data_IF_138747535814
#
_entry.id   IF_138747535814
#
_cell.length_a   1.000
_cell.length_b   1.000
_cell.length_c   1.000
_cell.angle_alpha   90.00
_cell.angle_beta   90.00
_cell.angle_gamma   90.00
#
_symmetry.space_group_name_H-M   'P 1'
#
loop_
_entity.id
_entity.type
_entity.pdbx_description
1 polymer ?
#
# COMPACT_ATOMS: atom_id res chain seq x y z
N UNK A 1 19.98 21.58 -2.86
CA UNK A 1 20.22 21.23 -1.33
C UNK A 1 20.00 19.39 -1.48
N UNK A 2 21.15 18.90 -1.12
CA UNK A 2 20.94 17.43 -0.78
C UNK A 2 19.79 17.43 0.16
N UNK A 3 19.20 16.48 -0.13
CA UNK A 3 18.52 15.38 1.15
C UNK A 3 19.55 14.63 1.54
N UNK A 4 19.73 14.87 3.10
CA UNK A 4 20.80 14.19 3.58
C UNK A 4 20.80 12.70 3.19
N UNK A 5 21.48 12.06 2.93
CA UNK A 5 21.90 10.54 2.58
C UNK A 5 21.50 9.90 4.47
N UNK A 6 21.59 10.62 4.86
CA UNK A 6 20.66 9.73 6.28
C UNK A 6 19.24 9.06 6.26
N UNK A 7 19.54 8.19 6.68
CA UNK A 7 18.09 7.12 6.00
C UNK A 7 17.56 7.21 7.40
N UNK A 8 17.90 7.57 8.11
CA UNK A 8 16.91 7.32 9.55
C UNK A 8 15.93 8.55 10.13
N UNK A 9 14.83 7.85 9.86
CA UNK A 9 13.33 9.52 9.86
C UNK A 9 12.54 9.30 11.37
N UNK A 10 13.17 8.83 12.41
CA UNK A 10 13.10 8.95 13.43
C UNK A 10 13.88 9.22 14.69
N UNK A 11 15.03 10.05 14.47
CA UNK A 11 15.92 10.60 15.20
C UNK A 11 15.65 11.56 16.13
N UNK A 12 15.28 11.29 17.56
CA UNK A 12 15.36 11.91 18.48
C UNK A 12 15.99 13.53 18.27
N UNK A 13 16.11 14.01 18.58
CA UNK A 13 16.84 15.49 19.37
C UNK A 13 18.07 15.12 19.87
N UNK A 14 19.33 15.53 19.45
CA UNK A 14 20.73 14.87 19.71
C UNK A 14 20.71 16.08 20.61
N UNK A 15 21.56 15.35 21.51
CA UNK A 15 22.14 14.41 22.10
C UNK A 15 21.61 13.47 22.60
N UNK A 16 21.15 12.10 21.64
CA UNK A 16 20.63 10.87 22.61
C UNK A 16 21.48 10.54 23.94
N UNK A 17 20.79 10.86 24.89
CA UNK A 17 21.50 9.96 26.46
C UNK A 17 21.00 8.80 26.72
N UNK A 18 22.27 7.83 27.09
CA UNK A 18 22.14 6.34 27.00
C UNK A 18 22.90 6.36 28.25
N UNK A 19 22.01 5.26 29.00
CA UNK A 19 23.20 4.79 30.46
C UNK A 19 22.32 3.10 30.67
N UNK A 20 23.01 2.52 31.57
CA UNK A 20 23.14 0.99 31.35
C UNK A 20 20.61 1.30 32.42
N UNK A 21 19.72 0.62 31.30
CA UNK A 21 18.59 0.65 31.47
C UNK A 21 17.68 1.66 30.94
N UNK A 22 18.63 2.52 30.20
CA UNK A 22 17.93 3.32 28.90
C UNK A 22 17.23 2.76 28.18
N UNK A 23 16.04 3.54 27.81
CA UNK A 23 14.89 3.30 26.81
C UNK A 23 15.70 2.77 25.79
N UNK A 24 15.02 2.50 25.06
CA UNK A 24 15.31 1.86 23.62
C UNK A 24 14.59 3.30 23.06
N UNK A 25 15.13 3.07 21.68
CA UNK A 25 14.81 4.47 20.80
C UNK A 25 14.64 3.94 19.33
N UNK A 26 13.73 4.16 18.76
CA UNK A 26 13.40 3.62 17.64
C UNK A 26 14.10 5.10 16.55
N UNK A 27 14.88 5.16 15.89
CA UNK A 27 15.79 5.43 15.05
C UNK A 27 14.79 5.86 13.56
N UNK A 28 14.33 4.77 13.19
CA UNK A 28 14.15 4.16 11.93
C UNK A 28 12.46 3.12 11.94
N UNK A 29 11.52 3.42 11.55
CA UNK A 29 10.44 3.08 11.72
C UNK A 29 9.91 2.17 10.35
N UNK A 30 10.19 2.85 9.13
CA UNK A 30 10.14 3.07 7.82
C UNK A 30 11.26 1.89 7.05
N UNK A 31 10.68 1.02 6.32
CA UNK A 31 11.61 -0.25 5.79
C UNK A 31 12.42 0.06 5.08
N UNK A 32 13.17 -0.47 4.93
CA UNK A 32 14.42 -0.44 4.14
C UNK A 32 14.74 -1.46 3.13
N UNK A 33 14.95 -2.01 1.79
CA UNK A 33 14.92 -2.78 1.02
C UNK A 33 16.45 -3.54 1.66
N UNK A 34 16.93 -4.90 0.83
CA UNK A 34 18.13 -5.42 1.08
C UNK A 34 19.15 -4.45 0.65
N UNK A 35 20.46 -4.46 0.87
CA UNK A 35 21.21 -4.02 0.34
C UNK A 35 22.38 -3.55 1.31
N UNK A 36 23.13 -2.72 0.70
CA UNK A 36 24.54 -2.49 1.56
C UNK A 36 24.65 -0.75 2.13
N UNK A 37 25.33 -0.81 3.69
CA UNK A 37 24.27 0.02 4.12
C UNK A 37 25.85 0.54 5.66
N UNK A 38 25.84 1.86 5.69
CA UNK A 38 27.03 2.21 6.25
C UNK A 38 26.54 3.16 8.01
N UNK A 39 26.70 2.63 8.80
CA UNK A 39 25.99 3.31 9.87
C UNK A 39 27.29 3.76 10.73
N UNK A 40 27.09 5.11 10.83
CA UNK A 40 28.03 5.90 11.46
C UNK A 40 27.37 6.50 12.81
N UNK A 41 28.19 6.23 13.92
CA UNK A 41 27.77 6.67 15.22
C UNK A 41 28.85 7.34 15.99
N UNK A 42 28.74 8.72 16.47
CA UNK A 42 29.63 9.49 16.98
C UNK A 42 28.74 9.71 18.58
N UNK A 43 29.77 9.11 19.81
CA UNK A 43 29.66 9.48 20.97
C UNK A 43 30.71 10.20 21.84
N UNK A 44 29.74 11.03 22.80
CA UNK A 44 30.35 11.81 23.72
C UNK A 44 30.13 10.65 25.36
N UNK A 45 31.28 9.61 25.75
CA UNK A 45 31.01 8.65 26.57
C UNK A 45 32.55 8.79 27.28
N UNK A 46 32.05 8.59 28.93
CA UNK A 46 32.36 8.87 29.92
C UNK A 46 33.74 7.98 29.90
N UNK A 47 35.43 8.08 29.85
CA UNK A 47 36.20 6.60 29.32
C UNK A 47 36.10 5.97 30.73
N UNK A 48 35.40 5.71 31.67
CA UNK A 48 35.31 4.58 32.19
C UNK A 48 34.26 3.63 32.21
N UNK A 49 33.64 3.91 31.43
CA UNK A 49 32.12 3.17 30.80
C UNK A 49 32.46 2.49 29.34
N UNK A 50 33.71 3.02 28.89
CA UNK A 50 33.42 2.82 27.17
C UNK A 50 33.74 1.07 26.89
N UNK A 51 32.45 0.47 27.35
CA UNK A 51 32.67 -0.99 27.03
C UNK A 51 32.80 -1.24 25.56
N UNK A 52 33.97 -2.21 24.83
CA UNK A 52 34.18 -2.64 24.15
C UNK A 52 33.60 -3.83 24.28
N UNK A 53 32.16 -3.99 22.99
CA UNK A 53 31.72 -5.38 22.55
C UNK A 53 30.28 -4.86 22.72
N UNK A 54 29.51 -3.97 23.06
CA UNK A 54 28.15 -3.64 23.63
C UNK A 54 27.50 -3.45 22.92
N UNK A 55 26.29 -4.48 22.50
CA UNK A 55 25.68 -3.77 21.13
C UNK A 55 24.72 -2.09 21.39
N UNK A 56 24.68 -1.26 20.52
CA UNK A 56 24.11 -0.30 20.09
C UNK A 56 23.29 0.32 19.70
N UNK A 57 23.31 -0.16 18.58
CA UNK A 57 22.45 -0.31 17.22
C UNK A 57 21.69 -1.67 16.71
N UNK A 58 20.41 -1.88 16.89
CA UNK A 58 19.66 -2.89 16.76
C UNK A 58 19.15 -2.87 15.02
N UNK A 59 19.38 -4.17 14.11
CA UNK A 59 18.53 -4.18 12.91
C UNK A 59 17.92 -5.28 13.33
N UNK A 60 16.25 -4.68 13.27
CA UNK A 60 15.05 -6.00 12.66
C UNK A 60 14.96 -6.05 11.48
N UNK A 61 15.09 -7.47 11.10
CA UNK A 61 14.94 -7.96 9.75
C UNK A 61 14.01 -8.39 9.51
N UNK A 62 13.38 -8.58 7.97
CA UNK A 62 12.42 -8.91 7.45
C UNK A 62 12.35 -10.67 7.77
N UNK A 63 13.13 -11.46 7.70
CA UNK A 63 13.42 -12.92 7.72
C UNK A 63 13.40 -13.24 9.49
N UNK A 64 12.73 -12.72 10.32
CA UNK A 64 12.66 -11.87 12.07
C UNK A 64 14.08 -12.29 12.46
N UNK A 65 14.88 -12.18 12.03
CA UNK A 65 16.29 -11.97 12.53
C UNK A 65 16.56 -10.90 12.85
N UNK A 66 17.79 -10.60 13.68
CA UNK A 66 18.16 -8.98 14.31
C UNK A 66 19.70 -9.27 13.84
N UNK A 67 20.44 -8.14 13.66
CA UNK A 67 21.69 -7.60 13.50
C UNK A 67 21.85 -6.11 14.39
N UNK A 68 23.08 -6.74 14.89
CA UNK A 68 24.04 -5.55 15.32
C UNK A 68 25.02 -4.62 15.40
N UNK A 69 25.20 -3.28 15.36
CA UNK A 69 26.32 -2.52 15.64
C UNK A 69 26.96 -2.49 16.84
N UNK A 70 28.09 -2.88 16.64
CA UNK A 70 28.97 -2.51 18.07
C UNK A 70 30.02 -1.51 17.78
N UNK A 71 30.02 -0.91 18.48
CA UNK A 71 30.86 0.53 18.32
C UNK A 71 32.47 -0.14 18.91
N UNK A 72 33.46 0.23 18.37
CA UNK A 72 34.78 0.13 19.34
C UNK A 72 35.06 1.00 19.78
N UNK A 73 36.15 1.10 21.03
CA UNK A 73 36.37 1.79 21.82
C UNK A 73 36.75 3.02 21.30
N UNK A 74 36.80 3.94 20.05
CA UNK A 74 36.61 4.96 19.42
C UNK A 74 35.65 5.88 19.75
N UNK A 75 35.42 7.36 20.18
CA UNK A 75 34.24 7.73 20.18
C UNK A 75 33.64 8.07 18.57
N UNK A 76 34.04 7.85 17.51
CA UNK A 76 33.41 7.94 16.53
C UNK A 76 33.86 6.44 15.52
N UNK A 77 32.55 5.69 15.58
CA UNK A 77 32.56 4.28 14.46
C UNK A 77 31.81 4.51 13.40
N UNK A 78 32.10 3.96 12.66
CA UNK A 78 31.86 3.92 11.09
C UNK A 78 31.74 2.29 10.69
N UNK A 79 30.86 1.52 10.24
CA UNK A 79 30.74 0.28 10.23
C UNK A 79 30.13 0.05 8.60
N UNK A 80 30.47 -0.67 7.92
CA UNK A 80 29.23 -0.76 6.70
C UNK A 80 29.03 -1.95 6.66
N UNK A 81 27.72 -2.64 6.48
CA UNK A 81 27.13 -3.40 6.87
C UNK A 81 26.21 -4.07 5.35
N UNK A 82 26.34 -5.45 5.46
CA UNK A 82 25.54 -5.79 3.82
C UNK A 82 24.07 -6.20 4.39
N UNK A 83 23.23 -6.38 4.08
CA UNK A 83 21.86 -6.99 4.48
C UNK A 83 21.39 -7.61 3.43
N UNK A 84 21.14 -8.96 3.32
CA UNK A 84 20.44 -9.75 2.76
C UNK A 84 18.52 -9.75 2.45
N UNK A 85 18.05 -9.42 3.56
CA UNK A 85 17.02 -9.06 3.90
C UNK A 85 16.52 -7.78 4.03
N UNK A 86 15.66 -7.08 4.05
CA UNK A 86 15.10 -6.03 3.81
C UNK A 86 15.22 -5.84 5.56
N UNK A 87 15.21 -4.10 6.47
CA UNK A 87 15.80 -3.98 7.62
C UNK A 87 13.95 -3.40 7.58
N UNK A 88 13.51 -4.20 8.95
CA UNK A 88 12.23 -3.29 9.14
C UNK A 88 12.25 -2.27 10.21
N UNK A 89 12.89 -2.44 11.11
CA UNK A 89 13.38 -1.36 12.09
C UNK A 89 15.00 -0.60 12.29
N UNK A 90 15.12 0.16 13.23
CA UNK A 90 16.60 0.50 13.66
C UNK A 90 16.51 1.12 14.97
N UNK A 91 16.94 0.67 15.43
CA UNK A 91 16.79 1.25 17.27
C UNK A 91 18.02 1.29 18.11
N UNK A 92 18.19 2.10 18.81
CA UNK A 92 19.08 2.34 19.55
C UNK A 92 19.01 1.86 20.96
N UNK A 93 19.65 0.45 21.24
CA UNK A 93 19.71 -0.49 22.27
C UNK A 93 20.99 -0.11 23.36
N UNK A 94 20.95 -0.35 24.67
CA UNK A 94 22.07 -0.12 25.76
C UNK A 94 22.14 -1.76 26.47
N UNK A 95 22.69 -2.45 25.55
CA UNK A 95 22.81 -3.81 26.33
C UNK A 95 24.19 -4.23 27.26
N UNK A 96 24.81 -3.09 27.40
CA UNK A 96 25.57 -2.91 28.06
C UNK A 96 25.69 -1.73 29.46
N UNK A 97 26.89 -1.63 29.84
CA UNK A 97 27.41 -0.19 30.60
C UNK A 97 27.50 1.26 29.93
N UNK A 98 27.60 1.19 28.71
CA UNK A 98 27.74 2.54 28.52
C UNK A 98 26.98 3.71 28.72
N UNK A 99 27.78 4.65 29.15
CA UNK A 99 26.95 5.64 30.00
C UNK A 99 27.58 7.24 29.30
N UNK A 100 26.95 7.70 28.47
CA UNK A 100 27.08 9.33 27.53
C UNK A 100 26.32 9.64 26.76
N UNK A 101 26.48 10.03 25.70
CA UNK A 101 25.91 10.88 24.41
C UNK A 101 25.78 9.98 23.20
N UNK A 102 25.28 10.15 22.68
CA UNK A 102 24.99 9.63 20.82
C UNK A 102 25.41 11.24 20.71
N UNK A 103 26.05 11.89 19.92
CA UNK A 103 25.98 13.58 19.57
C UNK A 103 26.04 13.36 18.00
N UNK A 104 25.81 12.04 17.39
CA UNK A 104 25.47 12.29 15.94
C UNK A 104 25.11 10.26 15.62
N UNK A 105 24.54 10.35 14.59
CA UNK A 105 24.05 9.53 14.20
C UNK A 105 23.62 9.09 12.49
N UNK A 106 24.37 8.30 11.92
CA UNK A 106 23.66 8.28 10.41
C UNK A 106 23.98 7.35 10.28
N UNK A 107 22.98 7.00 8.86
CA UNK A 107 22.73 5.90 8.24
C UNK A 107 22.33 5.61 6.55
N UNK A 108 23.32 5.50 6.26
CA UNK A 108 23.56 5.82 4.63
C UNK A 108 23.87 4.57 3.45
N UNK A 109 23.29 4.74 2.28
CA UNK A 109 23.40 3.41 1.90
C UNK A 109 25.00 3.55 1.13
N UNK A 110 25.29 1.82 0.76
CA UNK A 110 26.91 2.08 -0.05
C UNK A 110 28.13 2.00 0.97
N UNK A 111 29.44 1.94 0.90
CA UNK A 111 30.31 1.82 1.43
C UNK A 111 30.96 3.05 2.11
N UNK A 112 30.42 4.47 1.86
CA UNK A 112 31.35 5.47 3.05
C UNK A 112 30.31 6.03 3.55
N UNK A 113 30.34 6.22 4.50
CA UNK A 113 29.57 7.17 5.50
C UNK A 113 29.97 8.77 4.93
N UNK A 114 29.10 9.61 4.79
CA UNK A 114 29.33 10.83 4.34
C UNK A 114 29.05 11.97 5.77
N UNK A 115 29.19 12.93 5.87
CA UNK A 115 29.32 14.10 6.80
C UNK A 115 27.87 14.02 7.04
N UNK A 116 27.56 13.49 8.70
CA UNK A 116 26.29 13.53 9.59
C UNK A 116 25.67 14.62 8.93
N UNK A 117 24.33 14.41 8.30
CA UNK A 117 23.33 15.07 7.70
C UNK A 117 21.87 14.63 8.69
N UNK A 118 21.52 15.98 9.42
CA UNK A 118 20.09 15.17 9.67
C UNK A 118 18.87 15.30 8.59
N UNK A 119 18.42 14.23 8.77
CA UNK A 119 17.31 14.03 7.90
C UNK A 119 16.27 15.10 7.79
N UNK A 120 16.16 15.29 6.60
CA UNK A 120 15.31 16.42 5.90
C UNK A 120 14.63 16.19 5.16
N UNK A 121 13.80 15.55 5.51
CA UNK A 121 12.75 14.65 4.72
C UNK A 121 11.09 15.53 4.32
N UNK A 122 10.45 15.74 3.39
CA UNK A 122 9.57 15.98 2.94
C UNK A 122 8.32 14.56 3.19
N UNK A 123 7.81 14.82 3.87
CA UNK A 123 6.53 13.78 4.13
C UNK A 123 5.43 14.12 3.48
N UNK A 124 4.39 13.88 3.04
CA UNK A 124 3.08 13.69 1.84
C UNK A 124 2.45 12.77 2.66
N UNK A 125 1.13 13.42 3.25
CA UNK A 125 0.16 12.55 3.20
C UNK A 125 -0.85 12.81 2.23
N UNK A 126 -1.39 12.12 1.25
CA UNK A 126 -2.56 12.27 0.39
C UNK A 126 -3.44 11.34 1.71
N UNK A 127 -4.65 11.88 1.00
CA UNK A 127 -6.41 11.84 1.43
C UNK A 127 -6.91 11.43 0.55
N UNK A 128 -7.31 10.24 0.02
CA UNK A 128 -8.65 10.15 -0.46
C UNK A 128 -9.95 10.71 -0.46
N UNK A 129 -10.88 11.12 -1.05
CA UNK A 129 -12.08 11.30 -1.67
C UNK A 129 -13.04 10.05 -0.40
N UNK A 130 -12.37 8.92 -0.97
CA UNK A 130 -13.35 7.65 -0.49
C UNK A 130 -12.14 6.28 -0.93
N UNK A 131 -12.35 5.17 -1.05
CA UNK A 131 -11.69 3.99 -1.05
C UNK A 131 -11.74 3.70 -2.33
N UNK A 132 -10.61 3.75 -3.05
CA UNK A 132 -10.62 3.29 -4.65
C UNK A 132 -10.19 2.40 -4.68
N UNK A 133 -10.64 0.96 -5.65
CA UNK A 133 -10.34 -0.20 -5.80
C UNK A 133 -9.84 -0.26 -7.25
N UNK A 134 -8.69 -0.03 -7.35
CA UNK A 134 -7.39 0.01 -8.48
C UNK A 134 -7.42 1.21 -9.17
N UNK A 135 -6.23 1.52 -9.81
CA UNK A 135 -6.26 2.84 -10.17
C UNK A 135 -4.93 3.40 -9.95
N UNK A 136 -4.71 4.56 -9.90
CA UNK A 136 -3.55 5.46 -10.37
C UNK A 136 -3.69 7.01 -9.70
N UNK A 137 -2.88 7.32 -8.63
CA UNK A 137 -3.18 8.72 -8.39
C UNK A 137 -1.60 9.77 -8.37
N UNK A 138 -1.18 11.18 -9.19
CA UNK A 138 -0.03 11.71 -9.19
C UNK A 138 -0.35 12.25 -7.60
N UNK A 139 1.07 12.18 -6.89
CA UNK A 139 1.41 12.38 -5.81
C UNK A 139 1.96 14.10 -5.73
N UNK A 140 2.09 14.62 -6.86
CA UNK A 140 2.02 15.73 -6.88
C UNK A 140 0.94 16.64 -6.81
N UNK A 141 0.62 16.64 -7.85
CA UNK A 141 -0.69 16.97 -8.05
C UNK A 141 -1.85 16.80 -7.75
N UNK A 142 -1.83 15.35 -7.43
CA UNK A 142 -3.25 14.91 -6.38
C UNK A 142 -4.43 14.22 -7.07
N UNK A 143 -4.19 14.41 -8.54
CA UNK A 143 -4.68 13.97 -9.88
C UNK A 143 -5.04 12.81 -9.75
N UNK A 144 -5.97 11.72 -9.82
CA UNK A 144 -6.19 10.13 -9.65
C UNK A 144 -7.20 9.70 -10.82
N UNK A 145 -6.87 8.05 -11.47
CA UNK A 145 -7.94 8.06 -11.96
C UNK A 145 -8.42 6.43 -10.77
N UNK A 146 -9.77 5.89 -11.01
CA UNK A 146 -10.14 5.02 -10.29
C UNK A 146 -10.66 3.80 -11.38
N UNK A 147 -10.07 2.49 -11.61
CA UNK A 147 -10.22 1.60 -12.70
C UNK A 147 -10.95 0.06 -12.54
N UNK A 148 -11.19 0.22 -10.77
CA UNK A 148 -12.34 -0.78 -10.30
C UNK A 148 -13.54 -0.45 -9.53
N UNK A 149 -14.84 -1.04 -9.26
CA UNK A 149 -15.42 -0.91 -8.55
C UNK A 149 -15.78 -1.59 -7.66
N UNK A 150 -16.07 -1.23 -6.17
CA UNK A 150 -16.44 -2.57 -5.59
C UNK A 150 -18.20 -1.95 -5.03
N UNK A 151 -19.10 -2.54 -5.75
CA UNK A 151 -20.37 -2.47 -5.17
C UNK A 151 -21.19 -3.31 -4.20
N UNK A 152 -21.38 -3.09 -3.22
CA UNK A 152 -22.52 -3.49 -2.01
C UNK A 152 -23.55 -3.61 -2.55
N UNK A 153 -24.29 -4.81 -2.89
CA UNK A 153 -25.97 -5.12 -2.81
C UNK A 153 -26.29 -4.55 -1.94
N UNK A 154 -27.74 -4.18 -2.06
CA UNK A 154 -28.11 -3.62 -0.59
C UNK A 154 -29.90 -4.04 -0.66
N UNK A 155 -30.37 -4.52 -2.04
CA UNK A 155 -31.77 -5.06 -2.41
C UNK A 155 -32.46 -4.01 -2.69
N UNK A 156 -31.87 -2.77 -2.83
CA UNK A 156 -32.88 -1.70 -3.33
C UNK A 156 -32.90 -2.06 -4.65
N UNK A 157 -31.88 -2.38 -5.31
CA UNK A 157 -31.44 -2.17 -6.83
C UNK A 157 -32.82 -2.79 -7.63
N UNK A 158 -33.02 -2.03 -8.55
CA UNK A 158 -33.76 -2.64 -9.92
C UNK A 158 -33.59 -3.58 -10.35
N UNK A 159 -34.07 -4.66 -9.84
CA UNK A 159 -33.79 -6.36 -10.63
C UNK A 159 -35.27 -6.89 -11.16
N UNK A 160 -35.10 -7.68 -12.02
CA UNK A 160 -36.07 -8.40 -12.92
C UNK A 160 -35.29 -9.80 -13.03
N UNK A 161 -36.55 -10.48 -13.23
CA UNK A 161 -36.09 -11.89 -13.19
C UNK A 161 -36.52 -13.00 -14.27
N UNK A 162 -35.63 -13.59 -14.74
CA UNK A 162 -35.85 -14.43 -16.19
C UNK A 162 -36.21 -15.91 -15.10
N UNK A 163 -37.28 -15.80 -14.07
CA UNK A 163 -37.89 -16.97 -13.61
C UNK A 163 -36.76 -18.27 -13.55
N UNK A 164 -37.39 -19.04 -13.13
CA UNK A 164 -36.55 -20.27 -12.77
C UNK A 164 -36.22 -20.82 -14.08
N UNK A 165 -35.41 -20.98 -14.26
CA UNK A 165 -34.25 -21.59 -15.73
C UNK A 165 -35.07 -22.91 -15.99
N UNK A 166 -35.70 -23.04 -16.91
CA UNK A 166 -36.26 -24.23 -17.89
C UNK A 166 -35.03 -25.53 -17.83
N UNK A 167 -34.05 -25.19 -18.28
CA UNK A 167 -33.46 -26.22 -18.41
C UNK A 167 -32.65 -26.47 -17.25
N UNK A 168 -32.19 -25.96 -16.31
CA UNK A 168 -32.19 -25.93 -14.49
C UNK A 168 -32.98 -25.92 -13.66
N UNK A 169 -34.06 -26.26 -13.03
CA UNK A 169 -34.96 -25.83 -12.05
C UNK A 169 -34.10 -25.09 -10.89
N UNK A 170 -32.99 -25.86 -10.45
CA UNK A 170 -32.22 -25.66 -9.63
C UNK A 170 -31.52 -24.32 -9.31
N UNK A 171 -31.53 -23.24 -10.55
CA UNK A 171 -30.83 -22.12 -10.63
C UNK A 171 -31.96 -21.15 -11.14
N UNK A 172 -31.62 -19.48 -10.04
CA UNK A 172 -32.73 -18.79 -10.70
C UNK A 172 -32.39 -17.87 -11.35
N UNK A 173 -32.61 -16.94 -12.53
CA UNK A 173 -31.54 -15.77 -12.46
C UNK A 173 -32.41 -14.99 -12.29
N UNK A 174 -31.43 -13.45 -12.59
CA UNK A 174 -31.52 -12.04 -12.50
C UNK A 174 -30.93 -11.23 -12.80
N UNK A 175 -31.52 -10.39 -13.39
CA UNK A 175 -30.38 -9.12 -13.74
C UNK A 175 -30.82 -7.55 -13.53
N UNK A 176 -30.02 -6.34 -13.72
CA UNK A 176 -30.12 -5.62 -12.95
C UNK A 176 -29.26 -4.27 -14.32
N UNK A 177 -29.83 -3.06 -14.80
CA UNK A 177 -29.27 -2.37 -15.15
C UNK A 177 -28.45 -0.86 -14.51
N UNK A 178 -28.50 -1.03 -12.98
CA UNK A 178 -27.96 -0.37 -12.50
C UNK A 178 -26.49 -0.85 -11.79
N UNK A 179 -26.02 -1.75 -12.17
CA UNK A 179 -24.44 -1.84 -12.94
C UNK A 179 -24.14 -1.74 -14.37
N UNK A 180 -23.85 -1.29 -15.03
CA UNK A 180 -24.03 -0.71 -16.34
C UNK A 180 -22.48 0.05 -16.46
N UNK A 181 -21.66 0.36 -15.77
CA UNK A 181 -20.33 1.00 -15.67
C UNK A 181 -19.22 -0.12 -16.07
N UNK A 182 -19.27 -0.92 -16.16
CA UNK A 182 -18.58 -2.06 -16.38
C UNK A 182 -17.54 -2.02 -17.96
N UNK A 183 -16.43 -2.77 -17.76
CA UNK A 183 -15.75 -2.64 -19.04
C UNK A 183 -16.37 -3.72 -20.25
N UNK A 184 -17.14 -3.61 -21.00
CA UNK A 184 -17.81 -4.33 -21.42
C UNK A 184 -17.12 -5.01 -22.68
N UNK A 185 -15.76 -4.47 -23.13
CA UNK A 185 -14.77 -5.84 -23.90
C UNK A 185 -14.32 -6.97 -22.93
N UNK A 186 -14.27 -6.62 -21.37
CA UNK A 186 -13.48 -7.21 -20.82
C UNK A 186 -14.28 -7.39 -19.58
N UNK A 187 -15.31 -7.59 -19.46
CA UNK A 187 -16.48 -7.82 -18.17
C UNK A 187 -16.38 -8.84 -17.89
N UNK A 188 -15.17 -8.66 -16.60
CA UNK A 188 -14.56 -9.77 -15.44
C UNK A 188 -14.87 -8.74 -13.89
N UNK A 189 -15.76 -10.12 -13.31
CA UNK A 189 -16.29 -9.49 -11.68
C UNK A 189 -15.84 -10.36 -10.95
N UNK A 190 -15.92 -10.70 -9.75
CA UNK A 190 -15.71 -11.40 -8.58
C UNK A 190 -17.03 -11.13 -7.42
N UNK A 191 -17.71 -12.21 -7.02
CA UNK A 191 -18.62 -12.22 -6.05
C UNK A 191 -18.12 -12.69 -4.53
N UNK A 192 -18.83 -11.82 -3.23
CA UNK A 192 -18.21 -12.64 -2.31
C UNK A 192 -18.66 -13.82 -1.76
N UNK A 193 -20.49 -14.05 -3.07
CA UNK A 193 -21.03 -14.86 -2.69
C UNK A 193 -20.72 -16.06 -3.42
N UNK A 194 -20.70 -15.96 -4.80
CA UNK A 194 -20.50 -16.83 -5.39
C UNK A 194 -19.00 -16.93 -6.50
N UNK A 195 -18.47 -18.77 -6.49
CA UNK A 195 -17.90 -18.96 -6.80
C UNK A 195 -17.68 -18.54 -8.80
N UNK A 196 -16.57 -17.77 -8.93
CA UNK A 196 -15.90 -17.31 -10.16
C UNK A 196 -17.38 -17.22 -11.19
N UNK A 197 -16.72 -16.03 -12.20
CA UNK A 197 -17.61 -15.94 -13.35
C UNK A 197 -17.85 -16.63 -14.09
N UNK A 198 -18.72 -17.67 -14.37
CA UNK A 198 -18.93 -18.51 -15.26
C UNK A 198 -19.40 -17.86 -16.61
N UNK A 199 -19.42 -17.93 -17.78
CA UNK A 199 -19.33 -17.89 -18.70
C UNK A 199 -21.06 -17.35 -19.74
N UNK A 200 -21.49 -18.92 -18.68
CA UNK A 200 -23.03 -19.35 -19.03
C UNK A 200 -23.96 -18.64 -18.06
N UNK A 201 -23.85 -18.07 -17.13
CA UNK A 201 -24.80 -17.08 -16.60
C UNK A 201 -25.79 -16.69 -17.34
N UNK A 202 -25.98 -16.26 -18.19
CA UNK A 202 -26.81 -16.03 -19.10
C UNK A 202 -28.33 -16.72 -19.31
N UNK A 203 -29.46 -15.82 -18.67
CA UNK A 203 -30.77 -16.79 -19.09
C UNK A 203 -30.42 -17.28 -17.57
N UNK A 204 -29.75 -17.88 -16.61
CA UNK A 204 -29.41 -18.30 -15.31
C UNK A 204 -29.73 -19.38 -15.31
N UNK A 205 -28.88 -20.01 -16.37
CA UNK A 205 -28.25 -21.37 -16.73
C UNK A 205 -27.34 -22.02 -15.66
N UNK A 206 -26.49 -21.28 -15.35
CA UNK A 206 -25.56 -21.66 -14.09
C UNK A 206 -25.24 -20.71 -13.04
N UNK A 207 -25.12 -21.19 -11.72
CA UNK A 207 -24.53 -20.42 -10.45
C UNK A 207 -23.63 -19.22 -10.91
N UNK A 208 -23.62 -18.28 -10.62
CA UNK A 208 -22.75 -17.36 -10.72
C UNK A 208 -22.88 -15.76 -11.06
N UNK A 209 -21.93 -14.65 -11.33
CA UNK A 209 -22.43 -13.57 -12.04
C UNK A 209 -21.45 -12.80 -13.53
N UNK A 210 -22.86 -12.27 -14.01
CA UNK A 210 -22.06 -12.10 -15.54
C UNK A 210 -22.34 -10.72 -15.88
N UNK A 211 -21.95 -10.08 -16.82
CA UNK A 211 -21.94 -9.23 -17.42
C UNK A 211 -22.39 -9.21 -18.92
N UNK A 212 -23.40 -8.70 -19.41
CA UNK A 212 -23.96 -8.79 -21.04
C UNK A 212 -24.50 -7.36 -21.43
N UNK A 213 -24.14 -7.42 -22.72
CA UNK A 213 -24.87 -6.36 -23.51
C UNK A 213 -25.87 -6.69 -24.47
N UNK A 214 -27.02 -6.05 -24.96
CA UNK A 214 -27.56 -6.71 -25.63
C UNK A 214 -28.23 -5.04 -26.55
N UNK A 215 -27.60 -4.93 -27.69
CA UNK A 215 -27.92 -3.91 -28.49
C UNK A 215 -27.09 -2.87 -27.72
N UNK A 216 -27.96 -1.73 -27.21
CA UNK A 216 -27.32 -0.38 -26.20
C UNK A 216 -27.24 -0.72 -25.02
N UNK A 217 -27.85 -1.99 -24.37
CA UNK A 217 -28.70 -2.39 -22.85
C UNK A 217 -27.22 -2.62 -22.05
N UNK A 218 -27.00 -2.69 -21.27
CA UNK A 218 -26.23 -3.47 -20.45
C UNK A 218 -26.61 -3.34 -18.98
N UNK A 219 -26.08 -4.70 -18.54
CA UNK A 219 -27.04 -5.14 -17.25
C UNK A 219 -26.32 -6.46 -16.65
N UNK A 220 -25.93 -6.49 -15.60
CA UNK A 220 -25.60 -7.56 -14.59
C UNK A 220 -26.58 -8.35 -14.13
N UNK A 221 -26.07 -9.27 -14.48
CA UNK A 221 -26.40 -10.78 -14.12
C UNK A 221 -26.00 -11.55 -12.81
N UNK A 222 -26.98 -12.06 -11.93
CA UNK A 222 -26.69 -13.12 -10.74
C UNK A 222 -27.54 -14.08 -10.98
N UNK A 223 -27.24 -15.09 -11.03
CA UNK A 223 -27.86 -16.15 -10.81
C UNK A 223 -27.08 -17.29 -10.17
N UNK A 224 -28.33 -17.49 -9.11
CA UNK A 224 -28.38 -18.56 -7.83
C UNK A 224 -29.01 -19.52 -7.52
N UNK A 225 -28.26 -20.50 -6.50
CA UNK A 225 -29.31 -21.55 -6.13
C UNK A 225 -30.61 -21.50 -6.14
N UNK A 226 -31.58 -21.81 -6.43
CA UNK A 226 -33.20 -21.67 -5.97
C UNK A 226 -33.49 -22.01 -4.86
N UNK A 227 -32.62 -22.81 -3.95
CA UNK A 227 -32.68 -23.83 -2.82
C UNK A 227 -32.23 -22.43 -1.82
N UNK A 228 -31.67 -21.53 -2.17
CA UNK A 228 -31.19 -20.12 -1.31
C UNK A 228 -31.74 -19.47 -0.84
N UNK A 229 -33.30 -19.16 -1.92
CA UNK A 229 -34.09 -18.26 -1.74
C UNK A 229 -35.43 -18.67 -0.96
N UNK A 230 -35.90 -17.75 -0.06
CA UNK A 230 -36.61 -18.36 0.62
C UNK A 230 -38.28 -18.59 0.01
N UNK A 231 -38.53 -17.82 -1.20
CA UNK A 231 -39.79 -17.79 -1.62
C UNK A 231 -39.77 -17.92 -3.54
N UNK A 232 -39.72 -19.02 -4.05
CA UNK A 232 -39.38 -19.36 -5.50
C UNK A 232 -40.68 -19.10 -6.50
N UNK A 233 -41.84 -18.91 -5.70
CA UNK A 233 -43.19 -18.90 -6.32
C UNK A 233 -43.30 -17.66 -7.46
N UNK A 234 -44.33 -17.99 -8.34
CA UNK A 234 -44.38 -17.81 -9.31
C UNK A 234 -44.50 -15.98 -9.48
N UNK A 235 -43.53 -15.24 -9.78
CA UNK A 235 -44.13 -13.72 -9.00
C UNK A 235 -43.14 -13.03 -8.16
N UNK A 236 -42.56 -13.79 -7.44
CA UNK A 236 -42.43 -13.62 -5.95
C UNK A 236 -40.32 -13.50 -6.04
N UNK A 237 -40.34 -14.24 -6.87
CA UNK A 237 -38.69 -14.26 -7.07
C UNK A 237 -37.40 -12.80 -7.23
N UNK A 238 -38.00 -12.15 -7.60
CA UNK A 238 -36.97 -10.51 -6.99
C UNK A 238 -37.74 -10.37 -6.11
N UNK A 239 -38.48 -10.23 -4.99
CA UNK A 239 -39.20 -10.13 -3.49
C UNK A 239 -37.86 -10.62 -2.95
N UNK A 240 -38.05 -12.32 -2.99
CA UNK A 240 -37.14 -13.36 -2.65
C UNK A 240 -35.45 -13.02 -2.76
N UNK A 241 -35.34 -12.98 -3.84
CA UNK A 241 -33.77 -11.98 -3.74
C UNK A 241 -33.22 -11.06 -2.92
N UNK A 242 -34.41 -9.82 -2.87
CA UNK A 242 -33.86 -9.06 -2.26
C UNK A 242 -34.21 -9.10 -0.74
N UNK A 243 -34.73 -10.06 -0.31
CA UNK A 243 -34.98 -10.48 0.79
C UNK A 243 -34.00 -11.12 1.14
N UNK A 244 -33.01 -12.45 0.74
CA UNK A 244 -31.77 -12.69 0.47
C UNK A 244 -30.56 -11.90 1.15
N UNK A 245 -30.32 -10.89 -0.02
CA UNK A 245 -29.33 -9.84 -0.28
C UNK A 245 -29.86 -8.83 1.35
N UNK A 246 -30.80 -8.61 1.64
CA UNK A 246 -31.16 -7.92 2.55
C UNK A 246 -30.74 -9.36 3.86
N UNK A 247 -30.67 -10.09 4.56
CA UNK A 247 -30.74 -11.23 5.25
C UNK A 247 -29.40 -11.25 4.90
N UNK A 248 -28.33 -11.40 4.34
CA UNK A 248 -27.13 -11.64 3.73
C UNK A 248 -26.49 -9.96 5.19
N UNK A 249 -26.80 -9.22 4.66
CA UNK A 249 -26.19 -7.89 4.93
C UNK A 249 -26.75 -7.39 6.72
N UNK A 250 -27.69 -7.85 7.03
CA UNK A 250 -28.16 -8.53 7.93
C UNK A 250 -27.23 -9.55 8.89
N UNK A 251 -26.84 -10.25 8.49
CA UNK A 251 -25.60 -11.07 9.20
C UNK A 251 -23.91 -11.03 8.59
N UNK A 252 -23.83 -9.59 8.75
CA UNK A 252 -22.76 -8.99 8.58
C UNK A 252 -21.64 -9.28 7.82
N UNK A 253 -22.81 -10.37 6.58
CA UNK A 253 -21.74 -11.00 5.36
C UNK A 253 -22.43 -10.37 3.99
N UNK A 254 -22.49 -9.01 3.63
CA UNK A 254 -23.12 -8.40 2.57
C UNK A 254 -22.63 -9.05 1.19
N UNK A 255 -23.18 -9.17 0.14
CA UNK A 255 -23.00 -9.67 -1.02
C UNK A 255 -22.30 -8.00 -2.04
N UNK A 256 -20.66 -8.74 -1.97
CA UNK A 256 -20.29 -7.69 -2.85
C UNK A 256 -19.92 -8.06 -4.12
N UNK A 257 -19.82 -7.04 -5.21
CA UNK A 257 -19.07 -7.36 -6.48
C UNK A 257 -17.85 -6.21 -6.46
N UNK A 258 -16.82 -6.91 -7.02
CA UNK A 258 -16.40 -6.08 -7.48
C UNK A 258 -15.54 -6.45 -9.15
N UNK A 259 -15.66 -5.53 -9.64
CA UNK A 259 -15.57 -5.51 -11.40
C UNK A 259 -14.30 -4.27 -11.97
N UNK A 260 -13.45 -4.63 -13.46
CA UNK A 260 -13.40 -3.53 -14.05
C UNK A 260 -14.31 -2.38 -14.97
N UNK A 261 -13.84 -0.94 -14.27
CA UNK A 261 -15.01 -0.09 -14.80
C UNK A 261 -14.60 0.34 -16.73
N UNK A 262 -15.52 0.74 -17.41
CA UNK A 262 -15.14 0.48 -18.69
C UNK A 262 -14.76 1.64 -18.97
N UNK A 263 -14.65 2.73 -18.33
CA UNK A 263 -13.99 4.43 -18.05
C UNK A 263 -13.54 4.36 -16.41
N UNK A 264 -12.47 4.82 -16.67
CA UNK A 264 -11.88 5.36 -15.57
C UNK A 264 -12.41 6.62 -14.97
N UNK A 265 -12.45 6.46 -13.21
CA UNK A 265 -13.33 7.84 -12.86
C UNK A 265 -12.35 8.38 -12.16
N UNK A 266 -12.29 9.97 -12.36
CA UNK A 266 -11.30 10.53 -11.99
C UNK A 266 -11.69 11.21 -10.65
N UNK A 267 -10.95 11.13 -9.76
CA UNK A 267 -10.73 11.93 -8.43
C UNK A 267 -9.72 12.83 -7.87
N UNK A 268 -9.53 13.82 -7.10
CA UNK A 268 -8.69 14.52 -6.66
C UNK A 268 -8.30 14.01 -5.15
N UNK A 269 -7.15 14.23 -5.11
CA UNK A 269 -6.80 13.44 -3.57
C UNK A 269 -6.58 14.42 -2.85
N UNK A 270 -6.14 14.96 -2.12
CA UNK A 270 -6.07 16.18 -0.99
C UNK A 270 -4.73 15.89 -0.40
N UNK A 271 -3.95 16.86 -0.14
CA UNK A 271 -2.65 16.48 0.87
C UNK A 271 -1.23 16.37 -0.28
N UNK A 272 -1.79 16.31 -1.35
CA UNK A 272 -0.52 16.62 -2.40
C UNK A 272 0.05 17.44 -2.94
N UNK A 273 1.63 17.85 -3.09
CA UNK A 273 2.55 18.85 -2.48
C UNK A 273 3.26 18.38 -3.65
N UNK A 274 4.48 19.29 -3.90
CA UNK A 274 5.75 19.30 -5.10
C UNK A 274 6.54 18.39 -3.97
N UNK A 275 6.83 17.24 -4.41
CA UNK A 275 7.98 16.71 -3.99
C UNK A 275 9.39 17.46 -4.00
N UNK A 276 9.87 17.89 -3.22
CA UNK A 276 10.62 18.88 -3.01
C UNK A 276 12.35 17.75 -2.37
N UNK A 277 12.16 17.23 -2.08
CA UNK A 277 13.74 15.76 -1.85
C UNK A 277 13.32 15.03 -2.94
N UNK A 278 14.47 15.22 -3.92
CA UNK A 278 14.39 14.87 -5.26
C UNK A 278 16.14 13.89 -5.08
N UNK A 279 16.73 13.94 -4.57
CA UNK A 279 17.87 13.04 -4.30
C UNK A 279 17.79 12.17 -3.21
N UNK A 280 18.00 11.08 -2.93
CA UNK A 280 17.84 9.52 -2.10
C UNK A 280 16.72 8.85 -2.47
N UNK A 281 16.49 8.22 -1.28
CA UNK A 281 15.63 7.25 -1.05
C UNK A 281 14.28 7.71 -0.93
N UNK A 282 13.57 7.69 -1.77
CA UNK A 282 11.75 8.25 -1.53
C UNK A 282 11.00 7.08 -0.81
N UNK A 283 10.33 6.87 0.08
CA UNK A 283 9.60 5.75 0.82
C UNK A 283 7.97 5.96 0.87
N UNK A 284 7.45 5.58 0.10
CA UNK A 284 5.85 5.55 -0.15
C UNK A 284 5.35 4.21 0.43
N UNK A 285 4.29 4.84 1.74
CA UNK A 285 4.10 3.88 2.58
C UNK A 285 2.11 3.65 1.64
N UNK A 286 1.57 2.85 1.92
CA UNK A 286 0.08 2.34 1.12
C UNK A 286 -0.69 1.97 1.81
N UNK A 287 -1.25 1.51 2.48
CA UNK A 287 -2.58 0.89 2.89
C UNK A 287 -3.39 -0.15 2.07
N UNK A 288 -2.65 0.09 0.86
CA UNK A 288 -3.07 -1.35 -0.45
C UNK A 288 -2.38 -1.88 -0.65
N UNK A 289 -2.62 -3.24 -0.78
CA UNK A 289 -2.23 -4.39 -0.87
C UNK A 289 -1.06 -4.47 -1.88
N UNK A 290 -0.78 -3.63 -2.92
CA UNK A 290 0.06 -3.40 -4.02
C UNK A 290 -0.18 -2.11 -4.50
N UNK A 291 1.22 -1.35 -4.28
CA UNK A 291 1.35 0.28 -5.16
C UNK A 291 2.71 -0.20 -5.97
N UNK A 292 2.47 0.99 -7.08
CA UNK A 292 3.41 1.31 -8.16
C UNK A 292 3.45 2.64 -8.16
N UNK A 293 4.70 2.91 -7.43
CA UNK A 293 4.80 4.19 -7.56
C UNK A 293 5.41 4.83 -8.59
N UNK A 294 5.08 5.61 -10.15
CA UNK A 294 6.07 6.32 -10.86
C UNK A 294 6.27 7.86 -10.29
N UNK A 295 7.65 8.17 -10.44
CA UNK A 295 7.56 9.41 -10.10
C UNK A 295 8.25 10.12 -11.35
N UNK A 296 8.22 11.67 -11.78
CA UNK A 296 9.09 12.39 -12.48
C UNK A 296 10.64 12.47 -11.88
N UNK A 297 11.33 12.23 -12.75
CA UNK A 297 12.86 11.78 -12.72
C UNK A 297 13.45 13.44 -12.22
N UNK A 298 14.22 13.32 -11.16
CA UNK A 298 14.43 14.14 -10.55
C UNK A 298 14.66 16.00 -11.65
N UNK A 299 13.82 17.10 -11.26
CA UNK A 299 14.17 18.17 -12.28
C UNK A 299 15.23 18.61 -11.77
N UNK A 300 16.43 18.83 -10.48
CA UNK A 300 17.52 19.12 -10.83
C UNK A 300 18.49 18.25 -11.44
N UNK A 301 18.80 16.90 -11.65
CA UNK A 301 19.16 16.19 -12.46
C UNK A 301 18.64 16.09 -14.41
N UNK A 302 17.81 16.29 -14.39
CA UNK A 302 17.18 17.10 -15.93
C UNK A 302 17.59 18.24 -15.90
N UNK A 303 17.62 19.33 -15.29
CA UNK A 303 18.22 20.54 -15.39
C UNK A 303 20.05 20.70 -16.00
N UNK A 304 20.97 20.19 -14.76
CA UNK A 304 21.55 19.45 -15.21
C UNK A 304 22.29 18.77 -16.21
N UNK A 305 21.59 17.53 -16.82
CA UNK A 305 21.08 16.95 -17.85
C UNK A 305 21.23 17.92 -19.32
N UNK A 306 20.57 18.99 -19.37
CA UNK A 306 19.98 19.76 -20.22
C UNK A 306 20.94 20.59 -20.07
N UNK A 307 21.46 21.36 -19.24
CA UNK A 307 22.81 22.14 -19.39
C UNK A 307 23.91 21.61 -20.19
N UNK A 308 24.14 20.60 -19.69
CA UNK A 308 25.21 19.53 -20.20
C UNK A 308 25.37 19.19 -21.66
N UNK A 309 24.18 19.02 -21.74
CA UNK A 309 23.00 18.91 -23.54
C UNK A 309 23.77 19.97 -24.14
N UNK A 310 23.13 21.52 -23.96
CA UNK A 310 23.53 22.72 -24.68
C UNK A 310 24.96 23.01 -24.45
N UNK A 311 25.55 22.58 -23.34
CA UNK A 311 27.07 22.61 -23.00
C UNK A 311 27.67 21.67 -24.63
N UNK A 312 27.76 21.05 -24.53
CA UNK A 312 27.94 19.86 -25.93
C UNK A 312 27.59 20.61 -27.52
N UNK A 313 26.35 21.20 -27.63
CA UNK A 313 26.17 21.78 -28.71
C UNK A 313 26.95 23.41 -29.02
N UNK A 314 27.30 23.69 -28.41
CA UNK A 314 28.34 25.06 -28.40
C UNK A 314 29.90 24.70 -28.58
#
# INVERSE_FOLDING_TARGET
>A
ERCGENLLDSVPELPIRIYKGSPNVVVRSVPLPAGQYTMDVRLDVIPEYAATGVALIKYDLADGTEKYFVPNASNETSTTTAFETAIKAITVVNYGNIDGNITGISFVPGAAAGDFERYNGQTNTLTLPETVYGGEVDAVSGEGQETQKLVILNGTESWNSWGINAHNPAITGFYTYDINDYDAKNAKGICSHLETPNRDVWGGRNVGIGFAIVGSSRYFVFSILTSSLPDISAGHEVASLKAYIAAQNAAGTPVQIAYKLGKPVPFTATGAQPITALAGVNTVLTDADSATVTGRADPIKRITDLEAAVASIN
#
